data_IF_146401432223
#
_entry.id   IF_146401432223
#
_cell.length_a   1.000
_cell.length_b   1.000
_cell.length_c   1.000
_cell.angle_alpha   90.00
_cell.angle_beta   90.00
_cell.angle_gamma   90.00
#
_symmetry.space_group_name_H-M   'P 1'
#
loop_
_entity.id
_entity.type
_entity.pdbx_description
1 polymer ?
#
# COMPACT_ATOMS: atom_id res chain seq x y z
N UNK A 1 12.67 -70.88 -11.27
CA UNK A 1 13.15 -69.46 -12.03
C UNK A 1 11.98 -68.63 -12.30
N UNK A 2 11.20 -67.65 -11.63
CA UNK A 2 10.61 -66.81 -12.28
C UNK A 2 10.51 -64.91 -11.42
N UNK A 3 11.41 -64.06 -12.21
CA UNK A 3 11.22 -62.60 -11.99
C UNK A 3 10.29 -62.01 -11.62
N UNK A 4 10.07 -60.88 -10.69
CA UNK A 4 9.57 -59.82 -11.34
C UNK A 4 10.25 -58.68 -10.47
N UNK A 5 10.19 -57.89 -11.20
CA UNK A 5 8.97 -56.56 -11.83
C UNK A 5 9.13 -55.82 -10.56
N UNK A 6 9.74 -54.43 -11.01
CA UNK A 6 9.45 -52.73 -10.70
C UNK A 6 8.94 -52.10 -9.07
N UNK A 7 9.66 -51.76 -8.68
CA UNK A 7 9.24 -50.74 -7.38
C UNK A 7 8.15 -49.40 -8.16
N UNK A 8 7.30 -49.23 -7.08
CA UNK A 8 6.49 -48.34 -7.21
C UNK A 8 6.03 -47.97 -5.93
N UNK A 9 6.69 -47.25 -4.85
CA UNK A 9 6.26 -46.65 -3.49
C UNK A 9 5.59 -46.03 -3.89
N UNK A 10 4.31 -46.21 -3.36
CA UNK A 10 2.50 -45.11 -2.54
C UNK A 10 2.14 -45.96 -2.13
N UNK A 11 2.18 -45.63 -0.64
CA UNK A 11 1.32 -45.89 0.49
C UNK A 11 1.31 -44.48 1.19
N UNK A 12 0.21 -43.45 0.60
CA UNK A 12 -0.07 -42.66 1.56
C UNK A 12 -0.56 -43.33 2.73
N UNK A 13 -0.28 -42.77 3.89
CA UNK A 13 -0.55 -43.50 5.65
C UNK A 13 -1.91 -42.92 5.38
N UNK A 14 -2.71 -43.77 5.56
CA UNK A 14 -4.24 -44.14 6.36
C UNK A 14 -4.69 -44.14 7.95
N UNK A 15 -4.53 -43.06 8.27
CA UNK A 15 -5.20 -43.62 9.68
C UNK A 15 -4.92 -42.89 10.91
N UNK A 16 -5.39 -41.83 11.48
CA UNK A 16 -5.82 -41.10 12.55
C UNK A 16 -6.92 -40.49 12.46
N UNK A 17 -7.68 -39.95 14.33
CA UNK A 17 -8.89 -39.73 13.72
C UNK A 17 -9.36 -38.30 13.67
N UNK A 18 -10.20 -38.36 12.73
CA UNK A 18 -10.86 -36.57 12.30
C UNK A 18 -11.71 -36.03 13.66
N UNK A 19 -10.79 -34.89 14.50
CA UNK A 19 -11.05 -34.20 15.01
C UNK A 19 -10.57 -33.24 15.21
N UNK A 20 -9.64 -32.18 14.57
CA UNK A 20 -9.41 -30.74 15.12
C UNK A 20 -8.79 -29.94 13.55
N UNK A 21 -9.87 -29.51 13.18
CA UNK A 21 -10.30 -28.77 12.20
C UNK A 21 -9.64 -27.25 12.49
N UNK A 22 -8.42 -27.02 13.35
CA UNK A 22 -7.44 -25.60 13.57
C UNK A 22 -7.48 -25.29 12.32
N UNK A 23 -8.26 -24.08 11.70
CA UNK A 23 -8.11 -23.12 11.12
C UNK A 23 -7.72 -22.19 11.73
N UNK A 24 -5.92 -21.68 11.94
CA UNK A 24 -5.24 -21.28 12.37
C UNK A 24 -4.71 -20.01 10.61
N UNK A 25 -5.54 -18.64 11.22
CA UNK A 25 -5.01 -17.96 10.10
C UNK A 25 -3.68 -17.20 10.25
N UNK A 26 -2.87 -17.88 9.20
CA UNK A 26 -1.51 -17.70 9.23
C UNK A 26 -2.11 -15.98 8.48
N UNK A 27 -1.55 -15.24 9.27
CA UNK A 27 -1.50 -13.90 9.15
C UNK A 27 0.40 -13.49 9.07
N UNK A 28 1.27 -14.45 8.14
CA UNK A 28 2.17 -13.34 8.06
C UNK A 28 2.47 -12.26 7.00
N UNK A 29 2.22 -10.91 7.68
CA UNK A 29 2.90 -9.69 7.00
C UNK A 29 4.47 -9.48 6.93
N UNK A 30 4.72 -9.78 5.68
CA UNK A 30 6.26 -9.48 5.74
C UNK A 30 6.53 -7.96 5.48
N UNK A 31 5.50 -6.80 5.05
CA UNK A 31 5.68 -5.51 5.50
C UNK A 31 5.85 -4.73 6.89
N UNK A 32 6.78 -3.95 6.75
CA UNK A 32 7.21 -3.24 8.34
C UNK A 32 7.26 -4.31 9.37
N UNK A 33 8.48 -5.42 8.94
CA UNK A 33 9.12 -5.73 9.92
C UNK A 33 10.29 -5.45 9.78
N UNK A 34 11.14 -4.74 10.75
CA UNK A 34 12.35 -4.36 10.43
C UNK A 34 13.30 -5.31 11.23
N UNK A 35 12.84 -6.49 11.93
CA UNK A 35 13.93 -7.41 12.89
C UNK A 35 13.72 -8.48 11.89
N UNK A 36 13.76 -9.14 10.44
CA UNK A 36 13.62 -10.45 9.29
C UNK A 36 14.92 -10.19 8.71
N UNK A 37 14.97 -11.24 8.07
CA UNK A 37 15.84 -11.04 6.97
C UNK A 37 15.11 -10.63 5.82
N UNK A 38 14.04 -10.17 5.22
CA UNK A 38 13.37 -9.49 4.73
C UNK A 38 13.36 -7.98 5.24
N UNK A 39 13.78 -6.81 4.64
CA UNK A 39 13.60 -5.61 5.08
C UNK A 39 12.69 -4.77 4.15
N UNK A 40 11.27 -4.37 4.52
CA UNK A 40 10.60 -3.35 3.69
C UNK A 40 10.34 -2.44 5.07
N UNK A 41 11.11 -1.71 5.09
CA UNK A 41 10.63 -0.22 6.12
C UNK A 41 9.25 0.07 5.73
N UNK A 42 8.48 0.80 6.38
CA UNK A 42 7.43 1.44 6.55
C UNK A 42 7.78 3.16 5.90
N UNK A 43 7.52 3.40 4.67
CA UNK A 43 7.87 5.09 4.38
C UNK A 43 7.54 5.74 4.73
N UNK A 44 6.01 5.66 4.29
CA UNK A 44 5.46 6.75 4.45
C UNK A 44 3.59 6.28 5.30
N UNK A 45 3.04 6.81 5.71
CA UNK A 45 1.57 6.42 6.27
C UNK A 45 0.63 8.04 5.80
N UNK A 46 -0.74 7.50 4.99
CA UNK A 46 -1.09 8.11 4.27
C UNK A 46 -2.77 8.45 4.60
N UNK A 47 -3.18 9.47 4.64
CA UNK A 47 -4.78 9.44 4.76
C UNK A 47 -5.41 11.05 5.56
N UNK A 48 -6.10 11.41 4.29
CA UNK A 48 -7.03 12.61 4.48
C UNK A 48 -8.30 12.44 4.88
N UNK A 49 -8.93 12.85 5.94
CA UNK A 49 -10.25 13.06 6.17
C UNK A 49 -10.66 14.40 6.14
N UNK A 50 -11.63 14.30 5.06
CA UNK A 50 -12.35 15.49 3.75
C UNK A 50 -13.74 16.05 5.11
N UNK A 51 -13.87 14.99 6.06
CA UNK A 51 -15.36 15.11 6.36
C UNK A 51 -16.50 15.52 5.56
N UNK A 52 -17.11 16.08 6.03
CA UNK A 52 -18.73 16.16 4.92
C UNK A 52 -18.08 17.21 3.48
N UNK A 53 -16.90 17.96 3.59
CA UNK A 53 -16.57 18.50 1.86
C UNK A 53 -16.35 17.48 0.82
N UNK A 54 -16.40 18.15 -0.38
CA UNK A 54 -16.30 17.44 -1.68
C UNK A 54 -14.38 17.32 -1.92
N UNK A 55 -14.06 16.11 -1.41
CA UNK A 55 -12.43 15.89 -1.84
C UNK A 55 -11.66 16.34 -2.75
N UNK A 56 -12.19 16.38 -3.69
CA UNK A 56 -12.00 17.12 -5.27
C UNK A 56 -12.23 18.43 -5.06
N UNK A 57 -12.87 19.18 -4.33
CA UNK A 57 -12.98 20.82 -4.10
C UNK A 57 -12.43 21.22 -3.42
N UNK A 58 -11.32 20.54 -2.25
CA UNK A 58 -10.88 20.64 -0.88
C UNK A 58 -9.34 20.61 -1.70
N UNK A 59 -9.13 19.34 -2.75
CA UNK A 59 -7.79 19.19 -3.38
C UNK A 59 -7.48 20.64 -4.50
N UNK A 60 -8.96 21.00 -5.40
CA UNK A 60 -8.58 22.45 -6.23
C UNK A 60 -8.43 23.59 -5.11
N UNK A 61 -8.84 23.88 -4.12
CA UNK A 61 -8.50 25.03 -3.45
C UNK A 61 -7.18 24.65 -2.57
N UNK A 62 -6.47 23.96 -2.66
CA UNK A 62 -5.68 23.86 -1.86
C UNK A 62 -4.14 24.02 -2.72
N UNK A 63 -4.26 23.59 -3.91
CA UNK A 63 -3.52 23.81 -5.10
C UNK A 63 -3.22 25.19 -5.59
N UNK A 64 -4.63 25.95 -5.50
CA UNK A 64 -4.89 27.21 -5.76
C UNK A 64 -3.67 27.88 -4.73
N UNK A 65 -3.69 27.62 -3.26
CA UNK A 65 -3.57 28.15 -2.49
C UNK A 65 -2.07 28.07 -2.30
N UNK A 66 -1.27 26.77 -2.60
CA UNK A 66 -0.39 26.55 -3.29
C UNK A 66 0.57 27.46 -4.07
N UNK A 67 -0.34 27.60 -5.29
CA UNK A 67 -0.03 28.69 -6.44
C UNK A 67 0.01 28.12 -7.48
N UNK A 68 -0.12 26.36 -7.71
CA UNK A 68 -0.34 25.68 -8.63
C UNK A 68 -1.13 25.63 -9.74
N UNK A 69 -1.42 25.87 -10.92
CA UNK A 69 -2.42 25.93 -11.85
C UNK A 69 -2.98 24.48 -12.45
N UNK A 70 -1.75 23.05 -12.19
CA UNK A 70 -2.69 21.99 -12.07
C UNK A 70 -1.78 21.13 -11.50
N UNK A 71 -2.25 19.57 -11.33
CA UNK A 71 -1.66 18.58 -10.70
C UNK A 71 -0.54 18.16 -11.28
N UNK A 72 0.13 18.30 -12.59
CA UNK A 72 1.53 17.89 -13.34
C UNK A 72 2.55 18.98 -12.58
N UNK A 73 1.65 20.46 -12.61
CA UNK A 73 3.09 21.30 -12.23
C UNK A 73 3.43 21.24 -10.55
N UNK A 74 2.07 20.80 -10.04
CA UNK A 74 2.62 20.59 -8.77
C UNK A 74 3.20 19.53 -8.91
N UNK A 75 2.91 18.30 -9.14
CA UNK A 75 3.77 17.17 -9.13
C UNK A 75 5.33 17.33 -9.45
N UNK A 76 5.80 18.48 -10.10
CA UNK A 76 7.06 18.59 -11.15
C UNK A 76 7.74 19.66 -9.82
N UNK A 77 7.12 20.05 -8.98
CA UNK A 77 7.44 21.39 -7.94
C UNK A 77 7.42 20.64 -6.85
N UNK A 78 7.15 19.25 -6.32
CA UNK A 78 7.01 19.03 -4.93
C UNK A 78 8.13 17.81 -4.43
N UNK A 79 8.55 17.70 -3.92
CA UNK A 79 9.57 16.34 -3.53
C UNK A 79 8.68 15.41 -3.03
N UNK A 80 8.89 14.51 -4.04
CA UNK A 80 7.86 13.16 -3.66
C UNK A 80 8.38 11.93 -3.85
N UNK A 81 8.06 11.04 -2.80
CA UNK A 81 9.34 9.67 -3.21
C UNK A 81 9.52 9.34 -4.71
N UNK A 82 11.29 9.11 -5.01
CA UNK A 82 11.52 8.79 -6.16
C UNK A 82 11.45 7.63 -6.81
N UNK A 83 11.20 6.39 -5.65
CA UNK A 83 11.23 5.19 -6.39
C UNK A 83 9.58 4.92 -5.76
N UNK A 84 9.59 3.55 -6.52
CA UNK A 84 8.26 2.75 -6.50
C UNK A 84 8.10 2.01 -5.23
N UNK A 85 6.77 2.20 -5.00
CA UNK A 85 6.29 2.00 -2.61
C UNK A 85 5.34 0.87 -3.12
N UNK A 86 5.50 -0.61 -2.37
CA UNK A 86 4.22 -1.30 -2.67
C UNK A 86 3.49 -0.74 -1.22
N UNK A 87 1.94 -0.20 -2.04
CA UNK A 87 1.14 0.39 -1.00
C UNK A 87 -0.08 -1.02 -0.13
N UNK A 88 -0.07 -0.99 0.96
CA UNK A 88 -1.09 -1.38 1.31
C UNK A 88 -2.15 -0.86 2.11
N UNK A 89 -3.71 -1.06 1.85
CA UNK A 89 -4.71 -0.60 2.61
C UNK A 89 -4.42 -0.40 4.58
N UNK A 90 -4.49 0.59 5.18
CA UNK A 90 -3.92 1.05 6.22
C UNK A 90 -5.11 -0.35 7.71
N UNK A 91 -4.58 -1.02 8.43
CA UNK A 91 -5.53 -1.38 9.34
C UNK A 91 -6.07 -0.98 10.32
N UNK A 92 -4.99 0.38 10.42
CA UNK A 92 -5.73 0.79 11.48
C UNK A 92 -6.33 2.46 11.82
N UNK A 93 -6.49 2.80 10.45
CA UNK A 93 -6.60 3.76 10.11
C UNK A 93 -6.46 5.52 11.07
N UNK A 94 -5.42 6.49 10.86
CA UNK A 94 -5.27 7.09 11.89
C UNK A 94 -5.86 8.63 11.07
N UNK A 95 -7.19 8.65 10.28
CA UNK A 95 -6.71 9.92 9.39
C UNK A 95 -6.59 11.12 9.79
N UNK A 96 -5.90 12.10 9.26
CA UNK A 96 -5.75 13.45 9.66
C UNK A 96 -6.68 14.43 9.09
N UNK A 97 -7.17 15.07 9.82
CA UNK A 97 -8.27 16.12 9.07
C UNK A 97 -7.41 17.72 8.19
N UNK A 98 -8.06 17.36 6.82
CA UNK A 98 -7.74 17.76 5.82
C UNK A 98 -7.52 19.13 6.48
N UNK A 99 -8.23 19.52 7.03
CA UNK A 99 -8.76 20.91 7.28
C UNK A 99 -7.36 21.78 8.40
N UNK A 100 -6.78 20.57 9.48
CA UNK A 100 -5.90 21.35 10.03
C UNK A 100 -4.33 20.91 9.98
N UNK A 101 -4.24 20.25 8.46
CA UNK A 101 -3.06 19.93 8.02
C UNK A 101 -2.52 21.72 7.34
N UNK A 102 -1.06 21.62 6.98
CA UNK A 102 -0.80 22.87 6.30
C UNK A 102 -1.09 23.13 5.05
N UNK A 103 -1.39 23.90 3.59
CA UNK A 103 -1.71 23.49 2.38
C UNK A 103 -0.56 22.73 2.02
N UNK A 104 0.87 22.65 2.17
CA UNK A 104 1.59 22.24 1.62
C UNK A 104 1.92 20.78 1.72
N UNK A 105 1.53 20.39 2.96
CA UNK A 105 1.34 19.22 3.81
C UNK A 105 0.45 18.06 3.27
N UNK A 106 -0.82 18.72 3.11
CA UNK A 106 -1.99 18.52 2.50
C UNK A 106 -1.91 18.24 0.94
N UNK A 107 -1.36 19.17 -0.06
CA UNK A 107 -0.70 19.07 -1.42
C UNK A 107 0.06 17.86 -1.47
N UNK A 108 1.20 17.85 -0.36
CA UNK A 108 1.69 16.51 -0.86
C UNK A 108 1.25 15.31 -1.04
N UNK A 109 0.08 15.01 0.36
CA UNK A 109 -0.67 13.59 0.87
C UNK A 109 -1.14 13.64 -0.66
N UNK A 110 -2.29 14.72 -1.24
CA UNK A 110 -3.00 14.49 -2.26
C UNK A 110 -2.35 14.06 -3.45
N UNK A 111 -0.86 14.05 -3.74
CA UNK A 111 0.00 13.92 -4.94
C UNK A 111 -0.13 12.37 -4.77
N UNK A 112 0.41 12.29 -3.63
CA UNK A 112 0.62 10.70 -3.33
C UNK A 112 -0.32 9.95 -3.69
N UNK A 113 -1.91 10.40 -2.92
CA UNK A 113 -2.80 9.48 -3.10
C UNK A 113 -3.06 9.69 -4.44
N UNK A 114 -2.78 10.60 -5.47
CA UNK A 114 -3.06 10.55 -6.70
C UNK A 114 -2.16 9.40 -7.86
N UNK A 115 -0.69 9.68 -7.32
CA UNK A 115 0.35 8.74 -7.56
C UNK A 115 -0.34 7.33 -7.65
N UNK A 116 -0.93 6.80 -6.07
CA UNK A 116 -1.34 5.87 -6.02
C UNK A 116 -2.29 4.91 -6.68
N UNK A 117 -1.77 3.59 -7.21
CA UNK A 117 -3.04 2.33 -7.37
C UNK A 117 -3.41 1.38 -5.75
N UNK A 118 -4.02 0.69 -6.33
CA UNK A 118 -4.28 0.13 -5.02
C UNK A 118 -3.16 -0.78 -4.48
N UNK A 119 -1.98 -0.98 -4.93
CA UNK A 119 -1.18 -1.80 -4.50
C UNK A 119 0.33 -1.26 -4.57
N UNK A 120 0.35 -0.49 -5.57
CA UNK A 120 1.45 0.26 -5.85
C UNK A 120 1.57 1.89 -5.99
N UNK A 121 2.38 2.20 -5.50
CA UNK A 121 2.69 4.13 -5.67
C UNK A 121 4.37 4.06 -6.64
N UNK A 122 3.62 4.74 -8.08
CA UNK A 122 4.18 4.93 -9.00
C UNK A 122 4.52 6.40 -9.22
N UNK A 123 5.70 6.73 -9.34
CA UNK A 123 6.15 8.24 -9.46
C UNK A 123 6.01 8.63 -10.95
N UNK A 124 6.28 7.62 -11.78
CA UNK A 124 6.54 7.90 -13.26
C UNK A 124 5.06 8.16 -13.81
N UNK A 125 3.67 7.65 -13.23
CA UNK A 125 2.33 7.44 -14.04
C UNK A 125 2.08 9.34 -13.55
N UNK A 126 0.52 9.51 -14.75
CA UNK A 126 -0.08 10.79 -13.88
C UNK A 126 -0.69 10.60 -12.68
N UNK A 127 -0.66 12.07 -12.09
CA UNK A 127 -1.71 12.07 -11.03
C UNK A 127 -2.71 12.14 -11.40
N UNK A 128 -3.43 11.00 -10.91
CA UNK A 128 -5.09 10.64 -10.99
C UNK A 128 -6.44 11.35 -9.32
N UNK A 129 -6.92 12.48 -9.49
CA UNK A 129 -7.50 12.35 -8.47
C UNK A 129 -8.98 12.08 -8.61
N UNK A 130 -9.33 11.05 -8.09
CA UNK A 130 -10.69 10.25 -8.12
C UNK A 130 -11.20 10.71 -6.49
N UNK A 131 -12.40 10.58 -6.33
CA UNK A 131 -12.96 10.39 -4.91
C UNK A 131 -12.31 9.55 -4.07
N UNK A 132 -12.09 7.80 -5.20
CA UNK A 132 -11.76 6.76 -4.21
C UNK A 132 -10.30 7.23 -3.81
N UNK A 133 -9.42 7.56 -4.96
CA UNK A 133 -8.30 7.72 -4.79
C UNK A 133 -7.50 8.83 -3.60
N UNK A 134 -8.48 9.84 -3.40
CA UNK A 134 -8.57 10.60 -2.52
C UNK A 134 -8.77 10.14 -0.71
N UNK A 135 -9.76 9.39 -1.30
CA UNK A 135 -10.50 8.87 0.04
C UNK A 135 -9.57 7.45 0.52
N UNK A 136 -8.09 6.98 0.06
CA UNK A 136 -7.93 5.90 0.56
C UNK A 136 -6.62 6.30 1.88
N UNK A 137 -6.16 5.10 2.53
CA UNK A 137 -5.90 5.19 3.11
C UNK A 137 -4.52 4.04 3.31
N UNK A 138 -3.44 4.81 3.15
CA UNK A 138 -2.37 3.55 2.94
C UNK A 138 -1.11 3.60 3.26
N UNK A 139 -0.43 2.92 3.61
CA UNK A 139 1.02 2.66 4.44
C UNK A 139 1.69 2.47 2.58
N UNK A 140 2.71 2.93 2.81
CA UNK A 140 4.03 2.89 1.93
C UNK A 140 4.83 2.19 1.62
N UNK A 141 5.59 1.07 0.95
CA UNK A 141 6.82 0.61 2.01
C UNK A 141 7.78 0.18 0.94
N UNK A 142 8.85 0.42 1.00
CA UNK A 142 9.95 0.23 -0.25
C UNK A 142 10.64 -1.26 -0.79
N UNK A 143 10.03 -1.46 -2.12
CA UNK A 143 10.06 -2.59 -2.78
C UNK A 143 11.47 -2.96 -2.80
N UNK A 144 12.80 -2.07 -2.35
CA UNK A 144 14.18 -2.88 -3.04
C UNK A 144 14.80 -3.81 -1.65
N UNK A 145 14.08 -3.97 -0.50
CA UNK A 145 14.58 -4.95 0.64
C UNK A 145 13.88 -6.26 0.56
N UNK A 146 13.60 -7.36 -0.83
CA UNK A 146 12.63 -8.13 -0.53
C UNK A 146 14.11 -9.44 -1.03
N UNK A 147 15.03 -8.80 -1.73
CA UNK A 147 16.14 -9.79 -2.30
C UNK A 147 17.40 -9.38 -2.29
N UNK A 148 17.58 -8.37 -1.31
CA UNK A 148 19.05 -7.72 -0.95
C UNK A 148 19.31 -8.30 0.11
#
# INVERSE_FOLDING_TARGET
>A
MIAPAIDLERLANMGGPMSRTRTDRISVSVLGNDKGSVKCPRVLRIGLDFGRRSPLTCVRDVLKQCGFADEQEARAAVALPAEACICRPDPAPTPVPFATLAPEECLFQVLVLGLCTPWLYDPGRPVLWTRTSLTRRLELFDGRGFYA
#
